data_IF_246569419164
#
_entry.id   IF_246569419164
#
_cell.length_a   1.000
_cell.length_b   1.000
_cell.length_c   1.000
_cell.angle_alpha   90.00
_cell.angle_beta   90.00
_cell.angle_gamma   90.00
#
_symmetry.space_group_name_H-M   'P 1'
#
loop_
_entity.id
_entity.type
_entity.pdbx_description
1 polymer ?
#
# COMPACT_ATOMS: atom_id res chain seq x y z
N UNK A 1 -13.33 58.55 -10.12
CA UNK A 1 -12.81 57.35 -9.72
C UNK A 1 -13.39 56.17 -10.38
N UNK A 2 -12.17 55.69 -11.01
CA UNK A 2 -12.46 54.52 -11.86
C UNK A 2 -12.78 53.36 -11.42
N UNK A 3 -14.05 53.34 -12.06
CA UNK A 3 -14.51 51.88 -12.45
C UNK A 3 -14.07 50.65 -13.21
N UNK A 4 -13.29 51.04 -13.87
CA UNK A 4 -12.79 50.22 -15.04
C UNK A 4 -11.37 49.78 -14.23
N UNK A 5 -10.66 50.27 -13.07
CA UNK A 5 -9.74 50.09 -12.17
C UNK A 5 -9.97 49.24 -11.60
N UNK A 6 -11.16 49.07 -10.81
CA UNK A 6 -11.76 48.17 -9.75
C UNK A 6 -12.35 47.05 -10.43
N UNK A 7 -12.67 46.80 -11.86
CA UNK A 7 -12.87 45.79 -12.55
C UNK A 7 -11.46 44.82 -12.93
N UNK A 8 -10.60 45.69 -13.44
CA UNK A 8 -9.35 44.89 -13.57
C UNK A 8 -8.61 44.27 -12.40
N UNK A 9 -8.63 44.46 -11.32
CA UNK A 9 -7.92 44.33 -9.83
C UNK A 9 -9.14 43.56 -9.72
N UNK A 10 -10.08 43.37 -9.63
CA UNK A 10 -10.95 41.73 -9.36
C UNK A 10 -10.57 40.55 -10.11
N UNK A 11 -10.47 41.09 -11.76
CA UNK A 11 -10.37 39.89 -12.46
C UNK A 11 -8.96 39.19 -12.24
N UNK A 12 -7.70 40.20 -11.81
CA UNK A 12 -6.59 39.53 -11.56
C UNK A 12 -6.45 38.55 -10.26
N UNK A 13 -7.28 39.51 -9.13
CA UNK A 13 -7.38 38.36 -7.95
C UNK A 13 -8.24 37.20 -8.28
N UNK A 14 -9.14 37.52 -9.02
CA UNK A 14 -9.65 35.77 -9.20
C UNK A 14 -9.10 34.96 -10.57
N UNK A 15 -8.55 35.38 -11.05
CA UNK A 15 -7.22 35.08 -11.96
C UNK A 15 -6.14 33.96 -11.10
N UNK A 16 -5.23 34.50 -10.37
CA UNK A 16 -4.77 34.68 -9.25
C UNK A 16 -5.00 33.21 -8.66
N UNK A 17 -6.05 33.43 -7.83
CA UNK A 17 -6.72 32.22 -7.40
C UNK A 17 -7.50 31.45 -8.02
N UNK A 18 -7.65 31.51 -8.80
CA UNK A 18 -7.86 29.99 -10.01
C UNK A 18 -6.59 29.16 -10.28
N UNK A 19 -5.45 30.15 -10.30
CA UNK A 19 -4.30 29.36 -10.23
C UNK A 19 -3.79 28.73 -9.48
N UNK A 20 -3.88 29.53 -8.25
CA UNK A 20 -3.35 28.91 -7.35
C UNK A 20 -4.58 27.63 -6.33
N UNK A 21 -5.67 27.70 -7.29
CA UNK A 21 -6.36 26.70 -6.92
C UNK A 21 -5.58 25.03 -7.39
N UNK A 22 -5.85 25.53 -8.91
CA UNK A 22 -5.35 24.82 -9.45
C UNK A 22 -3.56 24.18 -9.44
N UNK A 23 -3.07 24.30 -9.21
CA UNK A 23 -1.51 24.15 -8.40
C UNK A 23 -1.66 24.08 -7.61
N UNK A 24 -2.58 23.95 -6.57
CA UNK A 24 -2.62 22.85 -5.46
C UNK A 24 -3.24 21.84 -5.54
N UNK A 25 -4.41 21.42 -6.77
CA UNK A 25 -4.98 20.63 -7.33
C UNK A 25 -4.08 19.58 -8.11
N UNK A 26 -3.25 19.88 -8.67
CA UNK A 26 -2.34 19.29 -8.91
C UNK A 26 -0.93 18.62 -8.34
N UNK A 27 -0.91 19.99 -7.26
CA UNK A 27 0.12 18.95 -6.26
C UNK A 27 -0.54 18.14 -5.52
N UNK A 28 -1.83 18.07 -5.28
CA UNK A 28 -2.45 17.32 -3.98
C UNK A 28 -2.55 15.84 -5.26
N UNK A 29 -2.73 16.08 -6.62
CA UNK A 29 -2.80 15.01 -7.52
C UNK A 29 -1.60 13.57 -7.53
N UNK A 30 -0.43 14.70 -7.60
CA UNK A 30 0.59 14.26 -7.91
C UNK A 30 1.55 13.45 -6.58
N UNK A 31 1.19 14.57 -4.88
CA UNK A 31 1.02 13.12 -4.04
C UNK A 31 -0.16 12.39 -3.89
N UNK A 32 -0.85 12.03 -4.38
CA UNK A 32 -2.20 10.98 -4.31
C UNK A 32 -1.35 9.83 -5.33
N UNK A 33 -1.04 9.85 -6.39
CA UNK A 33 -0.11 9.32 -7.35
C UNK A 33 1.27 8.37 -6.79
N UNK A 34 1.89 9.45 -5.87
CA UNK A 34 2.74 8.82 -5.43
C UNK A 34 2.88 8.25 -3.95
N UNK A 35 1.70 8.81 -3.65
CA UNK A 35 1.28 7.85 -2.12
C UNK A 35 0.71 6.19 -2.62
N UNK A 36 -0.26 6.36 -3.73
CA UNK A 36 -0.50 5.25 -4.64
C UNK A 36 0.58 3.86 -5.07
N UNK A 37 1.49 4.76 -5.73
CA UNK A 37 2.25 4.08 -6.42
C UNK A 37 3.65 3.32 -5.14
N UNK A 38 3.61 3.82 -4.03
CA UNK A 38 4.44 3.61 -3.16
C UNK A 38 4.06 2.66 -1.87
N UNK A 39 2.21 2.97 -1.91
CA UNK A 39 1.40 1.65 -1.35
C UNK A 39 1.54 0.08 -2.14
N UNK A 40 0.97 0.77 -3.43
CA UNK A 40 1.23 -0.41 -4.03
C UNK A 40 2.24 -1.33 -4.12
N UNK A 41 3.30 -0.88 -4.15
CA UNK A 41 5.15 -1.31 -4.26
C UNK A 41 5.01 -1.66 -2.77
N UNK A 42 4.78 -1.37 -1.62
CA UNK A 42 4.75 -1.79 -0.26
C UNK A 42 4.05 -2.75 -0.24
N UNK A 43 2.70 -3.06 -0.72
CA UNK A 43 1.86 -3.99 -0.43
C UNK A 43 2.62 -5.38 -0.85
N UNK A 44 2.69 -5.18 -2.70
CA UNK A 44 3.47 -6.19 -3.26
C UNK A 44 4.62 -6.87 -2.92
N UNK A 45 5.77 -5.89 -1.69
CA UNK A 45 6.87 -6.22 -1.42
C UNK A 45 6.01 -7.25 0.22
N UNK A 46 5.50 -6.97 0.92
CA UNK A 46 4.48 -7.57 2.03
C UNK A 46 4.28 -8.93 1.48
N UNK A 47 3.37 -8.94 0.14
CA UNK A 47 3.05 -10.44 -0.42
C UNK A 47 3.94 -11.02 -0.05
N UNK A 48 5.23 -10.97 -0.97
CA UNK A 48 6.56 -11.71 -1.49
C UNK A 48 7.56 -11.66 -0.43
N UNK A 49 7.46 -11.08 0.71
CA UNK A 49 8.18 -11.34 1.90
C UNK A 49 7.31 -12.39 2.84
N UNK A 50 5.77 -12.45 2.98
CA UNK A 50 5.16 -13.23 3.47
C UNK A 50 5.65 -14.23 3.09
N UNK A 51 5.10 -14.63 1.62
CA UNK A 51 5.36 -16.33 0.71
C UNK A 51 6.99 -16.25 1.34
N UNK A 52 7.70 -15.49 1.01
CA UNK A 52 9.47 -16.38 1.32
C UNK A 52 9.43 -17.10 2.82
N UNK A 53 9.18 -16.18 3.83
CA UNK A 53 8.98 -16.21 5.39
C UNK A 53 8.02 -17.50 5.57
N UNK A 54 6.75 -17.41 4.67
CA UNK A 54 5.39 -18.99 5.29
C UNK A 54 6.62 -20.30 4.41
N UNK A 55 7.55 -19.81 3.00
CA UNK A 55 7.62 -20.97 2.03
C UNK A 55 8.68 -21.91 2.58
N UNK A 56 9.45 -21.13 3.57
CA UNK A 56 11.20 -21.58 4.30
C UNK A 56 10.48 -22.61 5.25
N UNK A 57 9.80 -22.36 6.11
CA UNK A 57 9.74 -23.01 7.49
C UNK A 57 8.19 -24.40 6.75
N UNK A 58 7.26 -23.97 5.99
CA UNK A 58 6.15 -24.84 5.23
C UNK A 58 6.81 -25.96 4.72
N UNK A 59 8.52 -25.77 3.94
CA UNK A 59 8.50 -26.61 3.25
C UNK A 59 9.58 -28.02 4.15
N UNK A 60 9.78 -26.94 5.23
CA UNK A 60 9.85 -28.26 6.70
C UNK A 60 9.32 -29.51 7.30
N UNK A 61 8.45 -28.38 7.68
CA UNK A 61 7.11 -28.88 8.14
C UNK A 61 5.51 -27.96 8.13
N UNK A 62 4.45 -28.70 8.00
CA UNK A 62 3.14 -27.85 8.03
C UNK A 62 3.08 -27.22 8.84
N UNK A 63 3.63 -27.62 10.39
CA UNK A 63 2.72 -27.25 11.92
C UNK A 63 3.76 -25.74 11.80
N UNK A 64 5.26 -25.61 11.12
CA UNK A 64 5.87 -24.07 11.32
C UNK A 64 5.65 -23.20 10.26
N UNK A 65 4.58 -23.81 9.06
CA UNK A 65 4.25 -22.71 8.39
C UNK A 65 3.17 -22.16 8.81
N UNK A 66 1.87 -23.01 9.60
CA UNK A 66 0.72 -23.04 10.39
C UNK A 66 1.07 -21.72 11.44
N UNK A 67 2.06 -21.69 12.28
CA UNK A 67 2.43 -20.71 13.66
C UNK A 67 2.69 -19.34 12.73
N UNK A 68 3.59 -19.87 11.52
CA UNK A 68 4.20 -18.25 10.91
C UNK A 68 2.88 -17.29 10.60
N UNK A 69 2.34 -18.43 9.90
CA UNK A 69 0.87 -17.50 8.95
C UNK A 69 -0.02 -16.46 10.36
N UNK A 70 -0.25 -17.49 11.26
CA UNK A 70 -0.77 -16.67 12.21
C UNK A 70 -0.07 -15.38 13.50
N UNK A 71 1.31 -15.66 13.32
CA UNK A 71 1.77 -15.06 14.26
C UNK A 71 2.86 -14.09 13.65
N UNK A 72 3.37 -13.94 12.55
CA UNK A 72 4.51 -13.32 11.87
C UNK A 72 4.06 -12.46 11.09
N UNK A 73 2.87 -13.12 10.04
CA UNK A 73 2.47 -12.76 9.26
C UNK A 73 1.61 -11.52 9.35
N UNK A 74 0.18 -11.78 10.61
CA UNK A 74 -0.41 -10.65 10.64
C UNK A 74 0.51 -9.27 11.08
N UNK A 75 1.66 -9.58 11.77
CA UNK A 75 2.61 -8.26 12.53
C UNK A 75 3.01 -7.83 10.67
N UNK A 76 3.94 -8.51 10.26
CA UNK A 76 4.44 -7.85 9.07
C UNK A 76 3.28 -7.08 8.20
N UNK A 77 2.46 -7.68 8.16
CA UNK A 77 1.09 -6.75 7.78
C UNK A 77 0.07 -5.46 8.32
N UNK A 78 0.51 -5.96 9.70
CA UNK A 78 -0.57 -4.53 10.34
C UNK A 78 0.96 -3.42 10.23
N UNK A 79 1.92 -3.69 10.37
CA UNK A 79 3.48 -2.96 10.47
C UNK A 79 3.32 -2.17 9.40
N UNK A 80 3.07 -2.70 8.05
CA UNK A 80 3.26 -2.52 6.38
C UNK A 80 1.70 -1.51 6.46
N UNK A 81 0.79 -1.76 6.67
CA UNK A 81 -0.30 -1.21 6.31
C UNK A 81 -0.67 0.31 7.24
N UNK A 82 -0.05 -0.14 8.66
CA UNK A 82 0.24 1.37 9.22
C UNK A 82 1.19 2.28 8.47
N UNK A 83 2.65 1.94 8.14
CA UNK A 83 3.14 2.71 7.33
C UNK A 83 2.75 3.20 5.66
N UNK A 84 1.74 2.59 5.27
CA UNK A 84 0.99 3.27 4.59
C UNK A 84 -0.12 4.41 4.86
N UNK A 85 -1.03 4.17 5.66
CA UNK A 85 -1.98 4.88 6.29
C UNK A 85 -0.85 6.03 7.03
N UNK A 86 0.26 6.22 7.48
CA UNK A 86 0.99 6.98 7.86
C UNK A 86 2.29 7.50 6.77
N UNK A 87 1.60 7.27 5.79
CA UNK A 87 2.52 8.69 4.82
C UNK A 87 1.62 9.37 4.28
N UNK A 88 2.00 10.35 3.89
CA UNK A 88 1.41 11.53 3.28
C UNK A 88 0.83 11.18 2.23
N UNK A 89 -0.50 11.95 1.92
CA UNK A 89 -1.38 11.22 1.37
C UNK A 89 -2.65 12.64 0.68
N UNK A 90 -2.56 13.24 -0.67
CA UNK A 90 -3.57 13.89 -1.03
C UNK A 90 -4.91 13.59 -0.66
N UNK A 91 -5.41 12.68 0.31
CA UNK A 91 -6.32 12.13 0.68
C UNK A 91 -6.77 12.99 2.06
N UNK A 92 -7.68 13.90 1.68
CA UNK A 92 -8.10 14.49 3.00
C UNK A 92 -8.68 14.03 4.50
N UNK A 93 -9.24 12.40 3.81
CA UNK A 93 -9.93 11.74 4.74
C UNK A 93 -9.63 10.15 5.49
N UNK A 94 -8.92 9.89 5.92
CA UNK A 94 -8.53 8.76 6.58
C UNK A 94 -9.56 7.60 6.49
N UNK A 95 -10.22 7.66 6.31
CA UNK A 95 -11.31 6.38 6.10
C UNK A 95 -11.49 5.84 4.86
N UNK A 96 -11.31 6.87 3.64
CA UNK A 96 -11.29 6.62 2.54
C UNK A 96 -10.23 6.26 1.99
N UNK A 97 -9.10 6.93 2.48
CA UNK A 97 -7.56 6.22 2.16
C UNK A 97 -7.32 4.62 3.25
N UNK A 98 -7.80 4.31 3.94
CA UNK A 98 -8.05 3.35 4.30
C UNK A 98 -8.49 2.02 3.43
N UNK A 99 -9.92 2.37 3.06
CA UNK A 99 -10.72 2.13 2.07
C UNK A 99 -9.82 1.41 0.82
N UNK A 100 -9.26 2.84 0.54
CA UNK A 100 -8.14 2.78 -0.77
C UNK A 100 -6.69 1.74 -0.73
N UNK A 101 -6.67 1.02 0.35
CA UNK A 101 -5.44 0.96 1.04
C UNK A 101 -6.21 -0.61 1.46
N UNK A 102 -7.19 -0.75 1.59
CA UNK A 102 -7.67 -2.33 1.86
C UNK A 102 -8.27 -2.80 0.20
N UNK A 103 -8.16 -2.22 -0.40
CA UNK A 103 -8.99 -2.37 -1.92
C UNK A 103 -7.29 -2.72 -3.07
N UNK A 104 -6.55 -2.02 -2.53
CA UNK A 104 -4.89 -1.85 -3.11
C UNK A 104 -4.24 -3.60 -2.27
N UNK A 105 -4.70 -3.33 -1.03
CA UNK A 105 -4.27 -4.67 -0.30
C UNK A 105 -4.72 -6.11 -0.76
N UNK A 106 -6.04 -6.37 -1.12
CA UNK A 106 -6.65 -7.23 -1.28
C UNK A 106 -6.39 -7.50 -2.66
N UNK A 107 -6.54 -6.19 -3.79
CA UNK A 107 -6.47 -6.36 -5.17
C UNK A 107 -4.36 -7.30 -5.51
N UNK A 108 -3.84 -6.54 -4.85
CA UNK A 108 -2.85 -6.93 -5.52
C UNK A 108 -2.16 -8.26 -4.55
N UNK A 109 -3.03 -8.83 -3.59
CA UNK A 109 -2.63 -10.05 -3.19
C UNK A 109 -3.05 -10.94 -4.00
N UNK A 110 -4.49 -10.84 -4.76
CA UNK A 110 -5.20 -11.53 -5.19
C UNK A 110 -4.53 -11.72 -6.55
N UNK A 111 -4.29 -10.46 -7.05
CA UNK A 111 -2.99 -10.60 -8.69
C UNK A 111 -1.85 -11.72 -7.87
N UNK A 112 -1.05 -11.38 -7.58
CA UNK A 112 0.13 -12.47 -7.01
C UNK A 112 -0.30 -13.22 -6.27
N UNK A 113 -1.11 -13.71 -5.87
CA UNK A 113 -1.31 -15.24 -5.66
C UNK A 113 -1.97 -16.15 -6.81
N UNK A 114 -2.75 -15.63 -7.74
CA UNK A 114 -2.56 -15.81 -9.29
C UNK A 114 -1.37 -16.16 -10.12
N UNK A 115 -0.48 -14.92 -10.24
CA UNK A 115 0.96 -15.15 -10.56
C UNK A 115 2.07 -16.09 -10.06
N UNK A 116 1.82 -16.49 -8.62
CA UNK A 116 2.31 -17.32 -7.98
C UNK A 116 1.86 -18.33 -8.15
N UNK A 117 1.04 -18.82 -8.03
CA UNK A 117 -0.12 -19.97 -8.17
C UNK A 117 0.26 -21.38 -9.56
N UNK A 118 -1.20 -19.97 -9.94
CA UNK A 118 -1.03 -20.55 -11.56
C UNK A 118 0.40 -20.04 -12.79
N UNK A 119 0.71 -18.80 -12.55
CA UNK A 119 2.48 -19.03 -13.68
C UNK A 119 3.30 -19.68 -12.94
N UNK A 120 3.71 -19.37 -11.92
CA UNK A 120 5.09 -19.95 -10.72
C UNK A 120 5.15 -21.56 -10.85
N UNK A 121 4.32 -21.48 -9.78
CA UNK A 121 3.84 -23.00 -9.12
C UNK A 121 2.89 -23.56 -10.31
N UNK A 122 2.00 -23.61 -11.45
CA UNK A 122 1.56 -24.46 -12.13
C UNK A 122 0.48 -25.02 -11.69
N UNK A 123 0.04 -24.76 -10.68
CA UNK A 123 -0.92 -25.61 -9.83
C UNK A 123 -2.40 -25.27 -10.25
N UNK A 124 -2.91 -26.27 -10.17
CA UNK A 124 -4.42 -26.15 -10.77
C UNK A 124 -5.30 -25.48 -9.79
N UNK A 125 -5.14 -25.50 -8.30
CA UNK A 125 -5.83 -25.07 -7.22
C UNK A 125 -5.50 -23.78 -7.13
N UNK A 126 -6.06 -22.41 -7.82
CA UNK A 126 -5.42 -21.16 -7.51
C UNK A 126 -6.07 -20.56 -5.68
N UNK A 127 -7.18 -20.78 -5.38
CA UNK A 127 -7.80 -20.46 -4.73
C UNK A 127 -8.44 -21.22 -3.76
N UNK A 128 -8.38 -21.22 -2.49
CA UNK A 128 -8.61 -21.87 -1.73
C UNK A 128 -9.30 -21.36 -0.65
N UNK A 129 -10.15 -21.83 0.06
CA UNK A 129 -11.14 -20.77 1.20
C UNK A 129 -10.25 -20.32 2.34
N UNK A 130 -8.91 -20.92 2.52
CA UNK A 130 -8.34 -20.35 3.40
C UNK A 130 -7.60 -19.07 3.15
N UNK A 131 -7.31 -19.16 1.87
CA UNK A 131 -6.84 -17.36 1.42
C UNK A 131 -7.97 -16.05 1.33
N UNK A 132 -9.40 -17.28 1.20
CA UNK A 132 -10.38 -15.65 0.90
C UNK A 132 -9.98 -14.77 2.46
N UNK A 133 -10.06 -15.79 3.68
CA UNK A 133 -9.96 -15.02 4.72
C UNK A 133 -8.81 -14.32 4.90
N UNK A 134 -7.55 -14.70 4.55
CA UNK A 134 -6.45 -13.74 4.52
C UNK A 134 -7.13 -12.26 3.88
N UNK A 135 -7.62 -12.41 2.44
CA UNK A 135 -8.38 -10.91 2.20
C UNK A 135 -8.81 -10.69 3.46
N UNK A 136 -10.01 -10.86 3.25
CA UNK A 136 -10.75 -10.33 4.62
C UNK A 136 -10.48 -9.98 5.78
N UNK A 137 -9.16 -10.18 6.31
CA UNK A 137 -7.96 -10.01 7.44
C UNK A 137 -7.58 -8.58 7.20
N UNK A 138 -7.19 -8.86 5.85
CA UNK A 138 -6.61 -7.72 5.06
C UNK A 138 -7.07 -5.90 5.41
N UNK A 139 -8.35 -6.56 5.23
CA UNK A 139 -9.73 -5.24 5.40
C UNK A 139 -9.09 -4.47 6.47
N UNK A 140 -9.78 -5.73 7.43
CA UNK A 140 -10.05 -5.91 8.90
C UNK A 140 -9.14 -5.10 9.66
N UNK A 141 -7.47 -5.35 9.29
CA UNK A 141 -6.43 -4.76 9.74
C UNK A 141 -6.93 -3.01 9.14
N UNK A 142 -6.63 -2.98 7.70
CA UNK A 142 -6.31 -1.37 7.35
C UNK A 142 -7.41 -0.66 7.98
N UNK A 143 -8.94 -1.19 8.31
CA UNK A 143 -9.73 -0.14 9.29
C UNK A 143 -9.47 -0.45 10.55
N UNK A 144 -9.02 -2.04 11.29
CA UNK A 144 -8.58 -1.70 12.30
C UNK A 144 -7.55 -0.44 12.87
N UNK A 145 -6.02 -0.63 12.39
CA UNK A 145 -5.36 0.69 12.34
C UNK A 145 -6.29 1.85 12.52
N UNK A 146 -6.60 2.21 10.87
CA UNK A 146 -7.53 3.11 10.46
C UNK A 146 -8.19 3.87 12.24
N UNK A 147 -9.03 2.84 12.60
CA UNK A 147 -9.98 3.33 13.91
C UNK A 147 -8.84 3.55 15.00
N UNK A 148 -8.28 2.49 15.53
CA UNK A 148 -7.31 2.66 16.36
C UNK A 148 -6.18 3.37 16.73
N UNK A 149 -5.88 3.80 15.46
CA UNK A 149 -4.61 4.24 15.46
C UNK A 149 -4.63 6.23 15.01
N UNK A 150 -5.93 6.32 14.50
CA UNK A 150 -6.58 7.47 13.97
C UNK A 150 -5.44 8.79 14.79
N UNK A 151 -5.40 8.94 16.29
CA UNK A 151 -4.99 9.46 16.80
C UNK A 151 -3.43 9.85 16.61
N UNK A 152 -2.80 9.02 16.56
CA UNK A 152 -1.45 8.96 16.22
C UNK A 152 -0.92 8.96 14.64
N UNK A 153 -1.91 8.14 13.77
CA UNK A 153 -1.73 8.63 12.16
C UNK A 153 -2.12 10.12 12.01
N UNK A 154 -3.25 11.20 12.53
CA UNK A 154 -3.35 12.07 12.19
C UNK A 154 -2.09 13.33 12.86
N UNK A 155 -1.09 12.82 14.04
CA UNK A 155 -0.19 13.27 14.69
C UNK A 155 1.38 12.98 13.95
N UNK A 156 1.38 12.24 13.02
CA UNK A 156 2.45 11.54 12.70
C UNK A 156 2.48 11.55 11.22
N UNK A 157 2.76 12.29 10.14
CA UNK A 157 3.03 12.34 8.62
C UNK A 157 4.16 11.92 8.27
N UNK A 158 4.48 10.65 8.00
CA UNK A 158 5.51 10.50 7.41
C UNK A 158 5.45 10.98 5.85
N UNK A 159 6.79 11.31 5.08
CA UNK A 159 6.94 12.26 3.96
C UNK A 159 7.76 11.01 2.94
N UNK A 160 6.90 10.65 2.01
CA UNK A 160 7.21 9.90 1.04
C UNK A 160 8.02 10.50 0.09
N UNK A 161 9.38 9.28 0.35
CA UNK A 161 10.83 9.96 -0.17
C UNK A 161 10.82 8.98 -1.39
N UNK A 162 11.75 9.37 -2.64
CA UNK A 162 12.23 8.74 -3.53
C UNK A 162 13.35 7.45 -2.83
N UNK A 163 13.51 7.67 -1.88
CA UNK A 163 15.07 6.79 -1.24
C UNK A 163 14.08 5.53 -0.78
N UNK A 164 12.92 6.03 0.01
CA UNK A 164 11.90 4.59 0.52
C UNK A 164 11.18 3.99 -0.75
N UNK A 165 11.32 4.77 -1.95
CA UNK A 165 10.71 3.62 -2.90
C UNK A 165 12.07 2.83 -3.83
N UNK A 166 12.74 3.61 -4.10
CA UNK A 166 14.22 2.75 -4.02
C UNK A 166 14.91 1.49 -3.67
N UNK A 167 14.65 1.60 -1.99
CA UNK A 167 15.11 0.51 -1.01
C UNK A 167 13.97 -0.29 -1.17
N UNK A 168 12.71 -0.21 -1.47
CA UNK A 168 11.47 -0.77 -1.53
C UNK A 168 11.31 -1.89 -2.86
N UNK A 169 12.12 -0.96 -3.92
CA UNK A 169 12.10 -1.95 -5.25
C UNK A 169 13.30 -2.42 -5.41
N UNK A 170 14.32 -2.30 -4.58
CA UNK A 170 15.70 -3.29 -4.30
C UNK A 170 15.31 -4.43 -3.45
N UNK A 171 14.83 -4.31 -2.50
CA UNK A 171 14.19 -4.95 -1.58
C UNK A 171 13.31 -6.30 -1.97
N UNK A 172 12.43 -5.91 -2.83
CA UNK A 172 11.18 -6.90 -3.96
C UNK A 172 12.17 -7.57 -4.68
N UNK A 173 13.50 -6.98 -5.47
CA UNK A 173 13.88 -7.84 -6.72
C UNK A 173 15.22 -8.87 -5.78
N UNK A 174 15.78 -8.42 -4.28
CA UNK A 174 16.04 -9.82 -3.41
C UNK A 174 14.97 -10.84 -3.31
N UNK A 175 13.91 -10.56 -3.07
CA UNK A 175 12.93 -11.55 -2.66
C UNK A 175 12.34 -11.94 -3.61
N UNK A 176 12.10 -11.45 -4.88
CA UNK A 176 12.07 -12.55 -5.72
C UNK A 176 13.04 -13.68 -6.03
N UNK A 177 14.47 -12.78 -6.49
CA UNK A 177 15.90 -13.52 -6.39
C UNK A 177 15.78 -14.99 -5.37
N UNK A 178 15.69 -14.65 -4.12
CA UNK A 178 15.74 -15.29 -2.79
C UNK A 178 14.89 -16.54 -3.07
N UNK A 179 13.39 -15.92 -3.43
CA UNK A 179 12.20 -16.94 -3.75
C UNK A 179 12.71 -18.52 -5.24
N UNK A 180 13.17 -17.36 -5.98
CA UNK A 180 13.53 -18.19 -7.20
C UNK A 180 15.06 -19.04 -6.97
N UNK A 181 15.61 -18.83 -6.16
CA UNK A 181 16.55 -19.79 -5.96
C UNK A 181 15.92 -20.90 -4.88
N UNK A 182 15.23 -20.55 -3.60
CA UNK A 182 14.71 -21.68 -2.98
C UNK A 182 13.73 -22.56 -3.96
N UNK A 183 12.95 -22.25 -5.03
CA UNK A 183 12.21 -22.76 -5.31
C UNK A 183 12.59 -23.89 -6.99
N UNK A 184 14.13 -23.44 -7.04
CA UNK A 184 15.26 -24.40 -7.70
C UNK A 184 16.33 -25.34 -7.05
N UNK A 185 15.44 -25.24 -6.40
CA UNK A 185 16.09 -26.96 -4.99
C UNK A 185 14.66 -27.51 -4.90
#
# INVERSE_FOLDING_TARGET
MNTESLTAEKADMFEEGNIEAITRMMQNRKKNQLWLAVTSLMVFCLYWLSNVVLWVPWSHSPQLGIILMLTVNPVFWGVGIYVCLACESGVGNLMKKALLLALIAVGISLLSDYLFFAVYMKSKDVWHITTFYGYAWLAVLAFGEALLLKKKLMAKQYPVTKRLFFVLGVFLLVLLLSLSYLLAE
#
